data_IF_393674917178
#
_entry.id   IF_393674917178
#
_cell.length_a   1.000
_cell.length_b   1.000
_cell.length_c   1.000
_cell.angle_alpha   90.00
_cell.angle_beta   90.00
_cell.angle_gamma   90.00
#
_symmetry.space_group_name_H-M   'P 1'
#
loop_
_entity.id
_entity.type
_entity.pdbx_description
1 polymer ?
#
# COMPACT_ATOMS: atom_id res chain seq x y z
N UNK A 1 23.09 6.87 -7.74
CA UNK A 1 22.32 6.38 -8.73
C UNK A 1 20.58 6.77 -8.25
N UNK A 2 20.32 7.68 -9.47
CA UNK A 2 18.97 8.20 -9.24
C UNK A 2 18.17 7.23 -9.75
N UNK A 3 16.99 6.77 -8.53
CA UNK A 3 16.07 5.71 -9.10
C UNK A 3 14.82 6.22 -9.20
N UNK A 4 14.59 6.44 -10.68
CA UNK A 4 13.85 6.96 -11.34
C UNK A 4 12.56 6.33 -10.35
N UNK A 5 11.67 7.32 -10.58
CA UNK A 5 10.55 7.46 -9.97
C UNK A 5 9.34 6.89 -11.43
N UNK A 6 9.38 5.70 -11.31
CA UNK A 6 8.61 4.57 -12.64
C UNK A 6 7.08 5.37 -12.41
N UNK A 7 6.40 5.76 -13.12
CA UNK A 7 5.00 6.53 -12.85
C UNK A 7 3.84 5.37 -13.39
N UNK A 8 4.51 4.49 -13.83
CA UNK A 8 3.63 3.43 -14.48
C UNK A 8 2.77 2.70 -13.96
N UNK A 9 3.12 2.77 -12.35
CA UNK A 9 2.54 1.90 -11.15
C UNK A 9 1.31 2.54 -10.69
N UNK A 10 1.20 3.96 -10.77
CA UNK A 10 -0.03 4.60 -10.57
C UNK A 10 -1.02 4.50 -11.02
N UNK A 11 -2.58 3.86 -10.70
CA UNK A 11 -3.44 3.68 -11.15
C UNK A 11 -3.80 5.12 -11.50
N UNK A 12 -4.32 5.43 -13.06
CA UNK A 12 -5.27 6.69 -13.35
C UNK A 12 -6.12 6.49 -12.49
N UNK A 13 -6.46 8.13 -12.39
CA UNK A 13 -7.65 8.96 -11.92
C UNK A 13 -8.85 8.08 -11.80
N UNK A 14 -8.80 7.43 -12.90
CA UNK A 14 -10.30 6.46 -13.29
C UNK A 14 -10.50 5.30 -12.61
N UNK A 15 -8.93 4.18 -13.36
CA UNK A 15 -8.77 3.56 -12.77
C UNK A 15 -9.24 3.44 -10.82
N UNK A 16 -8.71 4.38 -10.42
CA UNK A 16 -8.75 4.72 -9.12
C UNK A 16 -10.48 4.50 -8.38
N UNK A 17 -11.17 5.75 -9.14
CA UNK A 17 -12.41 5.78 -9.07
C UNK A 17 -13.45 4.74 -9.52
N UNK A 18 -13.17 3.78 -10.60
CA UNK A 18 -13.30 2.15 -10.37
C UNK A 18 -13.09 1.07 -9.54
N UNK A 19 -11.76 1.19 -8.97
CA UNK A 19 -11.70 0.30 -7.95
C UNK A 19 -12.47 0.54 -6.73
N UNK A 20 -12.72 1.93 -6.79
CA UNK A 20 -13.04 2.55 -5.39
C UNK A 20 -14.85 2.24 -5.62
N UNK A 21 -15.27 2.34 -7.03
CA UNK A 21 -16.89 2.08 -7.27
C UNK A 21 -16.81 0.44 -7.34
N UNK A 22 -16.06 -0.21 -7.23
CA UNK A 22 -16.02 -1.80 -7.59
C UNK A 22 -16.16 -2.21 -6.11
N UNK A 23 -15.21 -1.93 -5.33
CA UNK A 23 -15.19 -1.86 -3.79
C UNK A 23 -16.56 -1.55 -3.03
N UNK A 24 -17.48 -0.57 -3.08
CA UNK A 24 -18.26 0.25 -2.65
C UNK A 24 -19.60 -0.70 -3.30
N UNK A 25 -19.21 -1.29 -4.51
CA UNK A 25 -20.71 -1.80 -4.75
C UNK A 25 -20.58 -3.31 -4.50
N UNK A 26 -19.09 -4.25 -4.38
CA UNK A 26 -19.51 -5.68 -3.85
C UNK A 26 -20.46 -5.76 -2.82
N UNK A 27 -20.98 -6.34 -2.85
CA UNK A 27 -21.94 -6.63 -1.50
C UNK A 27 -21.58 -8.38 -0.79
N UNK A 28 -20.39 -8.78 -1.55
CA UNK A 28 -19.83 -9.91 -1.00
C UNK A 28 -19.03 -9.36 -0.26
N UNK A 29 -19.20 -9.54 0.99
CA UNK A 29 -18.91 -9.38 2.58
C UNK A 29 -17.42 -10.15 2.77
N UNK A 30 -17.79 -11.53 2.15
CA UNK A 30 -16.77 -12.63 2.74
C UNK A 30 -15.49 -12.10 1.67
N UNK A 31 -15.60 -11.61 0.09
CA UNK A 31 -14.33 -11.25 -0.87
C UNK A 31 -14.33 -10.11 0.04
N UNK A 32 -14.88 -9.15 0.41
CA UNK A 32 -14.53 -7.75 0.83
C UNK A 32 -13.39 -8.38 2.68
N UNK A 33 -13.84 -9.11 3.36
CA UNK A 33 -13.20 -9.36 4.55
C UNK A 33 -11.80 -10.40 4.21
N UNK A 34 -11.89 -11.19 3.29
CA UNK A 34 -10.43 -11.74 2.64
C UNK A 34 -9.35 -11.25 2.18
N UNK A 35 -9.89 -9.81 1.27
CA UNK A 35 -9.08 -8.80 0.71
C UNK A 35 -8.30 -7.87 1.72
N UNK A 36 -9.17 -7.85 2.63
CA UNK A 36 -8.87 -6.65 4.05
C UNK A 36 -8.20 -7.40 4.53
N UNK A 37 -8.08 -8.76 4.95
CA UNK A 37 -6.77 -9.54 5.64
C UNK A 37 -5.76 -9.78 4.75
N UNK A 38 -6.51 -10.20 3.46
CA UNK A 38 -4.55 -10.05 2.73
C UNK A 38 -3.52 -9.33 2.44
N UNK A 39 -4.62 -7.84 2.89
CA UNK A 39 -3.72 -6.50 2.55
C UNK A 39 -2.88 -6.24 4.00
N UNK A 40 -3.75 -6.19 4.94
CA UNK A 40 -3.12 -6.26 6.03
C UNK A 40 -1.96 -7.21 6.71
N UNK A 41 -2.02 -8.66 5.90
CA UNK A 41 -0.86 -9.43 6.21
C UNK A 41 0.34 -8.96 5.52
N UNK A 42 -0.31 -8.98 4.38
CA UNK A 42 0.80 -7.94 3.05
C UNK A 42 1.97 -6.79 3.97
N UNK A 43 1.24 -5.99 4.41
CA UNK A 43 1.68 -4.93 5.26
C UNK A 43 2.56 -5.14 6.43
N UNK A 44 1.87 -6.27 7.46
CA UNK A 44 2.85 -6.68 8.31
C UNK A 44 3.46 -7.20 8.28
N UNK A 45 3.96 -8.24 7.51
CA UNK A 45 4.75 -8.90 6.81
C UNK A 45 6.34 -7.87 6.51
N UNK A 46 5.39 -6.79 5.46
CA UNK A 46 6.95 -5.74 5.24
C UNK A 46 7.17 -4.86 6.19
N UNK A 47 6.31 -4.77 7.32
CA UNK A 47 7.05 -4.11 8.15
C UNK A 47 7.74 -5.20 9.33
N UNK A 48 7.33 -6.26 9.68
CA UNK A 48 8.81 -7.24 10.28
C UNK A 48 9.31 -7.97 9.92
N UNK A 49 9.19 -8.26 8.65
CA UNK A 49 10.41 -8.91 7.44
C UNK A 49 11.37 -7.96 7.55
N UNK A 50 13.28 -8.34 8.14
CA UNK A 50 14.31 -7.25 7.99
C UNK A 50 14.63 -7.49 6.68
N UNK A 51 14.10 -8.05 5.49
CA UNK A 51 14.66 -8.13 3.91
C UNK A 51 13.86 -6.93 3.72
N UNK A 52 12.48 -6.70 3.89
CA UNK A 52 11.23 -6.06 2.87
C UNK A 52 11.52 -4.93 4.10
N UNK A 53 11.61 -4.63 5.47
CA UNK A 53 11.37 -3.77 6.12
C UNK A 53 12.19 -1.64 5.28
N UNK A 54 12.98 -2.51 4.38
CA UNK A 54 14.14 -1.10 4.25
C UNK A 54 13.06 -0.64 3.07
N UNK A 55 12.29 -1.31 2.01
CA UNK A 55 11.38 -0.79 1.33
C UNK A 55 10.26 0.07 1.28
N UNK A 56 9.67 -0.26 2.64
CA UNK A 56 8.58 0.72 3.79
C UNK A 56 8.21 1.82 3.15
N UNK A 57 9.33 2.63 3.20
CA UNK A 57 9.33 3.94 2.86
C UNK A 57 8.97 4.17 1.25
N UNK A 58 9.45 3.41 0.50
CA UNK A 58 9.51 3.14 -0.99
C UNK A 58 8.21 3.18 -1.45
N UNK A 59 7.67 2.02 -0.71
CA UNK A 59 6.37 1.59 -1.35
C UNK A 59 5.27 2.22 -0.49
N UNK A 60 5.40 2.88 0.61
CA UNK A 60 4.44 4.08 1.28
C UNK A 60 5.18 5.41 2.04
N UNK A 61 5.13 6.43 0.79
CA UNK A 61 5.93 7.34 0.86
C UNK A 61 5.49 8.30 1.66
N UNK A 62 3.98 8.15 2.24
CA UNK A 62 3.04 8.89 3.00
C UNK A 62 3.57 8.47 4.63
N UNK A 63 4.57 7.53 4.80
CA UNK A 63 5.39 7.59 6.09
C UNK A 63 6.25 8.27 6.58
N UNK A 64 6.97 8.94 5.13
CA UNK A 64 7.90 9.88 5.40
C UNK A 64 7.28 11.48 5.97
N UNK A 65 6.28 11.46 5.98
CA UNK A 65 5.27 12.39 6.35
C UNK A 65 4.96 12.73 7.89
N UNK A 66 4.80 11.14 8.15
CA UNK A 66 5.17 11.25 9.50
C UNK A 66 6.15 11.74 10.41
N UNK A 67 6.17 12.95 11.42
CA UNK A 67 7.40 13.36 12.18
C UNK A 67 7.49 12.13 12.94
N UNK A 68 8.92 12.04 13.27
CA UNK A 68 9.24 10.80 14.03
C UNK A 68 9.81 9.27 13.57
N UNK A 69 8.95 9.50 12.43
CA UNK A 69 8.60 7.70 12.38
C UNK A 69 10.21 7.40 11.25
N UNK A 70 10.91 8.02 10.89
CA UNK A 70 12.11 7.59 10.13
C UNK A 70 13.10 7.85 11.01
N UNK A 71 13.35 8.69 12.27
CA UNK A 71 13.99 8.30 12.51
C UNK A 71 13.88 7.36 14.23
N UNK A 72 13.39 6.20 14.21
CA UNK A 72 13.58 4.90 14.54
C UNK A 72 13.52 4.13 13.81
N UNK A 73 13.57 4.23 12.05
CA UNK A 73 13.81 2.84 11.36
C UNK A 73 15.49 3.29 11.14
#
# INVERSE_FOLDING_TARGET
RQSEFNPETTLSEDECKEAIAFMSHSSDEDAIKKKMKLTFDYRRNMVLDPMQSSDILTVFPRFKDIKGLVKCL
#
